data_IF_344337997635
#
_entry.id   IF_344337997635
#
_cell.length_a   1.000
_cell.length_b   1.000
_cell.length_c   1.000
_cell.angle_alpha   90.00
_cell.angle_beta   90.00
_cell.angle_gamma   90.00
#
_symmetry.space_group_name_H-M   'P 1'
#
loop_
_entity.id
_entity.type
_entity.pdbx_description
1 polymer ?
#
# COMPACT_ATOMS: atom_id res chain seq x y z
N UNK A 1 42.58 28.80 -32.41
CA UNK A 1 41.44 28.12 -32.12
C UNK A 1 40.47 29.18 -32.58
N UNK A 2 39.21 28.89 -33.63
CA UNK A 2 38.07 29.87 -33.91
C UNK A 2 37.44 30.57 -32.04
N UNK A 3 36.91 31.65 -31.83
CA UNK A 3 36.67 31.87 -30.98
C UNK A 3 35.20 30.70 -31.15
N UNK A 4 34.24 30.46 -32.24
CA UNK A 4 33.37 29.51 -32.36
C UNK A 4 33.63 27.84 -32.04
N UNK A 5 35.02 27.64 -32.06
CA UNK A 5 35.44 25.95 -31.62
C UNK A 5 35.41 26.31 -30.07
N UNK A 6 35.60 27.31 -29.68
CA UNK A 6 35.92 28.01 -28.21
C UNK A 6 34.20 27.42 -27.50
N UNK A 7 33.72 27.87 -28.28
CA UNK A 7 31.81 28.32 -27.91
C UNK A 7 31.57 26.40 -27.56
N UNK A 8 31.40 25.80 -28.86
CA UNK A 8 30.99 24.86 -29.02
C UNK A 8 31.91 23.67 -28.05
N UNK A 9 32.89 23.84 -27.78
CA UNK A 9 33.87 22.97 -26.43
C UNK A 9 33.35 23.51 -25.37
N UNK A 10 32.71 24.50 -25.13
CA UNK A 10 32.34 24.95 -23.55
C UNK A 10 30.86 24.70 -23.39
N UNK A 11 30.06 24.36 -24.79
CA UNK A 11 29.17 24.03 -24.40
C UNK A 11 28.54 22.59 -24.38
N UNK A 12 29.44 21.87 -24.85
CA UNK A 12 29.91 20.16 -24.78
C UNK A 12 29.50 19.28 -23.31
N UNK A 13 30.15 20.07 -22.03
CA UNK A 13 29.96 19.74 -21.10
C UNK A 13 28.38 19.70 -20.04
N UNK A 14 27.54 20.95 -20.97
CA UNK A 14 26.53 20.95 -20.39
C UNK A 14 25.25 20.00 -20.50
N UNK A 15 25.41 19.83 -21.65
CA UNK A 15 24.55 18.69 -22.07
C UNK A 15 24.77 17.27 -21.52
N UNK A 16 25.85 17.05 -20.83
CA UNK A 16 26.15 15.72 -20.15
C UNK A 16 25.80 15.36 -18.63
N UNK A 17 25.70 16.53 -17.61
CA UNK A 17 25.01 16.89 -16.93
C UNK A 17 23.13 16.87 -16.79
N UNK A 18 22.84 16.76 -17.95
CA UNK A 18 21.40 16.66 -17.15
C UNK A 18 21.04 14.93 -16.94
N UNK A 19 20.49 14.53 -15.91
CA UNK A 19 20.41 13.29 -15.31
C UNK A 19 19.03 12.72 -15.89
N UNK A 20 19.51 11.63 -17.13
CA UNK A 20 19.00 10.74 -17.99
C UNK A 20 18.07 9.82 -16.86
N UNK A 21 16.90 10.53 -16.34
CA UNK A 21 15.83 9.41 -15.10
C UNK A 21 14.58 9.19 -16.33
N UNK A 22 15.58 8.54 -17.26
CA UNK A 22 14.23 7.22 -18.01
C UNK A 22 14.28 5.99 -17.06
N UNK A 23 13.14 6.24 -16.56
CA UNK A 23 12.08 4.98 -16.19
C UNK A 23 11.03 4.91 -17.12
N UNK A 24 11.37 4.72 -18.07
CA UNK A 24 10.51 4.15 -19.28
C UNK A 24 9.15 2.82 -18.97
N UNK A 25 9.41 2.15 -17.88
CA UNK A 25 8.57 1.26 -17.75
C UNK A 25 7.57 1.41 -16.55
N UNK A 26 6.70 1.74 -16.83
CA UNK A 26 5.40 2.37 -15.95
C UNK A 26 5.29 0.65 -15.73
N UNK A 27 5.14 -0.11 -14.79
CA UNK A 27 4.38 -1.53 -14.82
C UNK A 27 3.25 -1.27 -14.19
N UNK A 28 2.27 -1.79 -15.07
CA UNK A 28 0.93 -1.50 -15.11
C UNK A 28 -0.09 -2.26 -13.99
N UNK A 29 1.02 -2.93 -13.27
CA UNK A 29 0.59 -3.81 -11.53
C UNK A 29 1.31 -2.83 -11.13
N UNK A 30 1.86 -1.87 -10.82
CA UNK A 30 2.21 -0.67 -9.73
C UNK A 30 0.72 0.21 -9.58
N UNK A 31 -0.29 0.02 -9.14
CA UNK A 31 -1.29 0.69 -8.56
C UNK A 31 -0.34 2.04 -8.06
N UNK A 32 -0.30 3.30 -7.86
CA UNK A 32 -0.02 4.23 -6.89
C UNK A 32 -0.92 4.52 -5.97
N UNK A 33 -0.40 3.86 -4.76
CA UNK A 33 -1.04 3.58 -3.56
C UNK A 33 -1.58 4.96 -3.44
N UNK A 34 -0.76 6.53 -3.88
CA UNK A 34 -1.55 7.43 -3.90
C UNK A 34 -2.86 7.89 -4.57
N UNK A 35 -2.59 7.38 -5.78
CA UNK A 35 -3.69 7.26 -6.73
C UNK A 35 -4.95 6.64 -6.38
N UNK A 36 -5.04 5.61 -5.92
CA UNK A 36 -6.09 4.54 -5.57
C UNK A 36 -6.40 5.26 -3.93
N UNK A 37 -5.40 5.71 -3.15
CA UNK A 37 -6.17 6.76 -2.01
C UNK A 37 -7.35 7.79 -2.89
N UNK A 38 -6.55 8.53 -3.50
CA UNK A 38 -7.32 10.05 -4.04
C UNK A 38 -8.85 9.23 -4.15
N UNK A 39 -8.67 8.11 -5.40
CA UNK A 39 -9.73 7.88 -5.39
C UNK A 39 -11.20 7.23 -4.58
N UNK A 40 -10.81 6.75 -3.71
CA UNK A 40 -11.45 6.19 -2.27
C UNK A 40 -11.79 7.59 -1.75
N UNK A 41 -10.83 8.75 -1.56
CA UNK A 41 -11.35 9.54 -0.45
C UNK A 41 -12.11 10.86 -1.18
N UNK A 42 -12.18 10.80 -2.09
CA UNK A 42 -13.05 11.90 -3.75
C UNK A 42 -14.37 11.50 -3.25
N UNK A 43 -14.92 10.23 -3.03
CA UNK A 43 -16.43 10.00 -2.61
C UNK A 43 -16.93 10.81 -1.70
N UNK A 44 -18.28 11.59 -2.27
CA UNK A 44 -18.93 12.16 -2.07
C UNK A 44 -19.73 11.93 -0.54
N UNK A 45 -19.26 11.16 0.29
CA UNK A 45 -20.06 10.52 1.39
C UNK A 45 -19.76 11.47 2.74
N UNK A 46 -20.75 12.26 3.56
CA UNK A 46 -21.21 12.44 5.08
C UNK A 46 -19.81 12.86 5.96
N UNK A 47 -19.25 13.82 6.01
CA UNK A 47 -18.45 14.13 7.06
C UNK A 47 -17.75 13.17 8.36
N UNK A 48 -17.11 12.16 7.74
CA UNK A 48 -16.62 10.85 8.37
C UNK A 48 -14.86 10.85 8.57
N UNK A 49 -15.24 10.46 10.04
CA UNK A 49 -13.32 11.10 9.95
C UNK A 49 -12.19 9.80 9.18
N UNK A 50 -12.05 9.91 7.97
CA UNK A 50 -11.56 9.38 7.21
C UNK A 50 -9.84 8.88 7.48
N UNK A 51 -9.88 9.79 8.43
CA UNK A 51 -8.40 9.55 9.07
C UNK A 51 -8.20 7.79 9.55
N UNK A 52 -9.23 7.36 9.84
CA UNK A 52 -9.21 6.04 10.41
C UNK A 52 -8.89 5.02 8.86
N UNK A 53 -9.55 5.40 7.84
CA UNK A 53 -9.43 4.83 6.62
C UNK A 53 -7.88 4.60 6.06
N UNK A 54 -7.50 5.91 6.14
CA UNK A 54 -5.95 5.81 5.57
C UNK A 54 -5.04 5.41 6.69
N UNK A 55 -5.36 4.82 8.02
CA UNK A 55 -4.47 4.04 9.11
C UNK A 55 -4.72 2.62 8.52
N UNK A 56 -5.70 1.67 8.31
CA UNK A 56 -6.17 1.00 7.77
C UNK A 56 -5.49 0.45 6.37
N UNK A 57 -5.15 1.18 5.46
CA UNK A 57 -5.13 1.02 4.71
C UNK A 57 -2.81 1.01 4.49
N UNK A 58 -3.02 1.81 4.93
CA UNK A 58 -1.75 1.89 5.81
C UNK A 58 -1.14 0.62 5.85
N UNK A 59 -1.86 0.03 7.02
CA UNK A 59 -1.19 -1.03 8.19
C UNK A 59 -1.83 -2.61 6.97
N UNK A 60 -2.09 -2.39 6.06
CA UNK A 60 -2.42 -3.11 5.44
C UNK A 60 -1.42 -3.42 4.12
N UNK A 61 -1.16 -2.14 3.97
CA UNK A 61 0.25 -1.84 2.69
C UNK A 61 1.55 -2.86 3.83
N UNK A 62 1.66 -2.17 4.90
CA UNK A 62 2.63 -2.76 5.76
C UNK A 62 2.81 -4.57 6.35
N UNK A 63 1.63 -4.75 6.53
CA UNK A 63 1.22 -6.12 6.67
C UNK A 63 -0.03 -7.01 5.75
N UNK A 64 0.59 -7.14 4.62
CA UNK A 64 -0.23 -7.59 3.60
C UNK A 64 -0.85 -8.90 3.58
N UNK A 65 -2.10 -9.44 3.05
CA UNK A 65 -2.63 -10.71 3.73
C UNK A 65 -2.25 -11.60 3.07
N UNK A 66 -1.81 -12.79 3.65
CA UNK A 66 -1.58 -13.86 3.00
C UNK A 66 -2.61 -14.64 2.07
N UNK A 67 -2.98 -14.80 1.01
CA UNK A 67 -4.27 -15.48 0.00
C UNK A 67 -3.70 -17.10 0.39
N UNK A 68 -3.17 -17.88 0.78
CA UNK A 68 -2.69 -19.12 0.96
C UNK A 68 -3.76 -19.37 2.32
N UNK A 69 -3.56 -18.62 3.19
CA UNK A 69 -3.79 -18.87 5.21
C UNK A 69 -4.75 -17.77 5.26
N UNK A 70 -5.22 -16.63 4.54
CA UNK A 70 -6.52 -15.44 4.85
C UNK A 70 -7.79 -16.60 4.75
N UNK A 71 -8.29 -15.92 6.04
CA UNK A 71 -9.71 -16.40 6.28
C UNK A 71 -10.86 -14.72 5.19
N UNK A 72 -12.25 -15.44 4.98
CA UNK A 72 -13.20 -14.21 4.54
C UNK A 72 -12.90 -13.00 5.36
N UNK A 73 -13.23 -13.32 6.54
CA UNK A 73 -12.76 -11.70 7.23
C UNK A 73 -11.65 -11.08 6.89
N UNK A 74 -10.25 -11.47 6.94
CA UNK A 74 -8.93 -11.01 6.73
C UNK A 74 -9.19 -10.44 5.18
N UNK A 75 -9.22 -11.15 4.37
CA UNK A 75 -9.68 -9.97 2.91
C UNK A 75 -11.15 -9.02 3.21
N UNK A 76 -11.83 -9.04 3.75
CA UNK A 76 -12.71 -8.49 4.36
C UNK A 76 -12.23 -6.92 4.88
N UNK A 77 -11.00 -7.03 5.18
CA UNK A 77 -10.35 -5.75 5.97
C UNK A 77 -10.17 -5.07 4.66
N UNK A 78 -9.90 -5.54 3.85
CA UNK A 78 -9.54 -4.40 2.14
C UNK A 78 -10.56 -3.33 2.18
N UNK A 79 -10.69 -2.17 1.72
CA UNK A 79 -11.67 -0.80 1.34
C UNK A 79 -11.99 -1.63 0.16
N UNK A 80 -13.47 -1.60 -0.15
CA UNK A 80 -14.49 -1.78 -1.18
C UNK A 80 -14.36 -2.75 -1.69
N UNK A 81 -14.06 -4.13 -0.48
CA UNK A 81 -14.27 -5.32 -0.68
C UNK A 81 -15.33 -5.98 -0.40
N UNK A 82 -16.46 -6.81 -0.99
CA UNK A 82 -17.57 -7.76 -0.63
C UNK A 82 -17.04 -9.09 -0.16
N UNK A 83 -18.32 -9.25 0.55
CA UNK A 83 -18.06 -10.41 0.89
C UNK A 83 -18.15 -11.52 -0.11
N UNK A 84 -18.78 -11.79 -1.50
CA UNK A 84 -18.65 -12.75 -2.96
C UNK A 84 -17.57 -12.16 -3.29
N UNK A 85 -16.49 -11.00 -3.22
CA UNK A 85 -15.63 -10.94 -3.92
C UNK A 85 -14.28 -12.09 -2.90
N UNK A 86 -14.41 -11.96 -1.31
CA UNK A 86 -13.76 -12.51 -0.47
C UNK A 86 -13.84 -14.07 -0.88
N UNK A 87 -15.44 -14.66 -0.85
CA UNK A 87 -15.50 -15.86 -1.08
C UNK A 87 -15.03 -16.40 -2.61
N UNK A 88 -15.23 -15.55 -3.60
CA UNK A 88 -14.42 -15.98 -4.97
C UNK A 88 -13.32 -16.30 -4.72
N UNK A 89 -12.05 -15.72 -4.46
CA UNK A 89 -10.60 -15.76 -3.91
C UNK A 89 -10.78 -17.03 -2.57
N UNK A 90 -11.42 -17.03 -1.78
CA UNK A 90 -11.32 -18.55 -1.21
C UNK A 90 -11.89 -19.70 -1.91
N UNK A 91 -13.01 -19.42 -2.95
CA UNK A 91 -13.17 -20.52 -3.66
C UNK A 91 -12.60 -21.43 -4.41
N UNK A 92 -11.41 -20.15 -5.36
CA UNK A 92 -10.53 -20.14 -5.94
C UNK A 92 -9.28 -20.81 -5.40
N UNK A 93 -8.79 -20.81 -4.43
CA UNK A 93 -7.88 -21.44 -3.75
C UNK A 93 -8.36 -22.83 -2.74
N UNK A 94 -9.40 -23.00 -3.19
CA UNK A 94 -9.92 -24.74 -3.10
C UNK A 94 -10.20 -25.13 -3.87
N UNK A 95 -10.37 -24.76 -5.10
CA UNK A 95 -10.82 -25.93 -6.44
C UNK A 95 -9.76 -26.12 -7.10
N UNK A 96 -8.80 -24.61 -7.54
CA UNK A 96 -7.57 -24.68 -8.31
C UNK A 96 -6.48 -25.16 -7.31
N UNK A 97 -6.68 -24.87 -6.44
CA UNK A 97 -5.20 -25.27 -5.12
C UNK A 97 -4.67 -23.69 -4.61
N UNK A 98 -3.55 -23.61 -4.00
CA UNK A 98 -2.75 -22.91 -3.18
C UNK A 98 -2.22 -21.68 -4.59
N UNK A 99 -2.59 -20.59 -4.76
CA UNK A 99 -1.76 -19.39 -5.13
C UNK A 99 -0.30 -19.91 -5.12
N UNK A 100 0.40 -20.11 -6.05
CA UNK A 100 2.07 -19.78 -6.28
C UNK A 100 2.31 -18.69 -6.37
N UNK A 101 1.99 -17.51 -7.32
CA UNK A 101 2.24 -16.29 -7.21
C UNK A 101 1.18 -15.66 -7.17
N UNK A 102 1.32 -14.41 -6.46
CA UNK A 102 -0.08 -13.01 -6.17
C UNK A 102 -0.22 -12.59 -7.61
N UNK A 103 -0.07 -12.79 -8.43
CA UNK A 103 -0.50 -12.91 -9.99
C UNK A 103 -1.68 -14.04 -10.36
N UNK A 104 -1.82 -14.87 -9.93
CA UNK A 104 -2.79 -15.89 -10.01
C UNK A 104 -3.87 -15.17 -9.36
N UNK A 105 -3.99 -14.01 -8.84
CA UNK A 105 -5.53 -13.33 -8.91
C UNK A 105 -6.08 -12.92 -9.91
N UNK A 106 -5.52 -12.44 -10.85
CA UNK A 106 -5.66 -12.23 -12.08
C UNK A 106 -6.77 -13.64 -13.09
N UNK A 107 -6.25 -14.77 -12.52
CA UNK A 107 -6.87 -15.87 -13.16
C UNK A 107 -8.54 -16.46 -12.82
N UNK A 108 -8.74 -15.16 -11.54
CA UNK A 108 -9.88 -15.14 -10.96
C UNK A 108 -10.97 -15.08 -12.02
N UNK A 109 -12.13 -15.72 -12.13
CA UNK A 109 -12.78 -15.21 -13.50
C UNK A 109 -14.27 -14.26 -12.81
N UNK A 110 -14.88 -14.72 -11.71
CA UNK A 110 -15.40 -14.20 -11.13
C UNK A 110 -15.43 -12.78 -10.54
N UNK A 111 -14.16 -12.26 -10.34
CA UNK A 111 -13.55 -11.15 -10.23
C UNK A 111 -13.27 -10.36 -11.29
N UNK A 112 -14.49 -8.85 -11.82
CA UNK A 112 -13.65 -7.55 -12.43
C UNK A 112 -12.26 -7.28 -12.45
N UNK A 113 -11.42 -6.80 -13.47
CA UNK A 113 -10.29 -6.61 -13.41
C UNK A 113 -10.01 -5.51 -12.24
N UNK A 114 -10.62 -4.50 -12.04
CA UNK A 114 -10.67 -3.59 -11.57
C UNK A 114 -10.76 -4.24 -9.98
N UNK A 115 -11.77 -5.09 -9.38
CA UNK A 115 -11.63 -5.56 -8.42
C UNK A 115 -10.02 -6.17 -8.13
N UNK A 116 -9.59 -6.53 -8.88
CA UNK A 116 -8.08 -7.62 -8.86
C UNK A 116 -7.31 -6.30 -8.72
N UNK A 117 -7.12 -5.07 -9.45
CA UNK A 117 -6.15 -4.24 -9.21
C UNK A 117 -6.41 -3.44 -7.52
N UNK A 118 -7.54 -3.57 -7.09
CA UNK A 118 -7.85 -2.89 -6.12
C UNK A 118 -7.28 -3.72 -4.88
N UNK A 119 -7.09 -5.43 -4.93
CA UNK A 119 -6.69 -6.50 -4.07
C UNK A 119 -5.38 -6.25 -4.05
N UNK A 120 -4.77 -6.15 -5.32
CA UNK A 120 -3.39 -6.71 -5.39
C UNK A 120 -2.32 -6.31 -4.77
N UNK A 121 -2.43 -4.92 -4.03
CA UNK A 121 -1.09 -4.32 -3.46
C UNK A 121 -1.57 -4.56 -1.70
N UNK A 122 -2.74 -5.38 -1.16
CA UNK A 122 -2.58 -5.66 -0.06
C UNK A 122 -3.04 -7.14 0.45
N UNK A 123 -2.00 -7.91 -0.50
CA UNK A 123 -1.63 -9.13 -0.68
C UNK A 123 -0.72 -9.60 -1.37
N UNK A 124 -0.04 -10.57 -0.39
CA UNK A 124 0.78 -11.80 -1.06
C UNK A 124 0.74 -13.06 -0.85
N UNK A 125 1.53 -13.69 -1.66
CA UNK A 125 2.10 -15.32 -1.46
C UNK A 125 3.08 -15.47 -0.54
N UNK A 126 2.91 -16.04 -0.07
CA UNK A 126 4.37 -16.85 1.12
C UNK A 126 4.88 -17.68 -0.18
N UNK A 127 5.93 -17.41 -0.41
CA UNK A 127 6.79 -18.45 -1.27
C UNK A 127 7.59 -19.84 -0.30
N UNK A 128 7.73 -20.72 -0.39
CA UNK A 128 8.29 -21.64 0.23
C UNK A 128 10.17 -21.49 -0.11
N UNK A 129 10.66 -19.84 0.80
CA UNK A 129 12.05 -20.41 0.61
C UNK A 129 12.92 -21.46 1.05
N UNK A 130 12.61 -22.32 0.19
CA UNK A 130 13.74 -23.60 0.84
C UNK A 130 14.79 -23.18 0.51
N UNK A 131 15.70 -23.26 1.37
CA UNK A 131 17.31 -23.04 1.66
C UNK A 131 17.35 -24.47 1.70
N UNK A 132 18.24 -25.06 0.62
CA UNK A 132 18.98 -26.05 0.12
C UNK A 132 20.53 -25.99 0.79
N UNK A 133 20.71 -26.11 2.28
CA UNK A 133 21.86 -26.19 2.53
C UNK A 133 22.69 -27.99 2.95
N UNK A 134 23.02 -28.56 2.00
CA UNK A 134 23.64 -30.00 2.50
C UNK A 134 22.55 -30.85 2.95
N UNK A 135 21.52 -30.85 2.08
CA UNK A 135 20.22 -31.43 1.92
C UNK A 135 19.17 -31.92 3.21
N UNK A 136 19.61 -30.78 3.74
CA UNK A 136 19.12 -30.85 5.90
C UNK A 136 18.01 -29.37 5.32
N UNK A 137 17.16 -29.70 5.53
CA UNK A 137 15.77 -28.51 5.57
C UNK A 137 15.88 -28.11 7.29
N UNK A 138 16.54 -26.70 6.91
CA UNK A 138 17.28 -25.98 8.04
C UNK A 138 16.14 -24.88 8.34
N UNK A 139 14.80 -24.91 8.73
CA UNK A 139 14.11 -23.57 9.35
C UNK A 139 15.06 -22.38 10.24
N UNK A 140 15.73 -21.82 10.00
CA UNK A 140 16.57 -21.05 11.33
C UNK A 140 15.54 -19.40 11.56
N UNK A 141 15.08 -19.94 12.86
CA UNK A 141 13.84 -18.79 13.17
C UNK A 141 15.04 -17.62 13.92
N UNK A 142 14.85 -16.66 13.13
CA UNK A 142 15.81 -15.41 12.80
C UNK A 142 14.40 -14.25 13.44
N UNK A 143 14.50 -14.25 14.83
CA UNK A 143 13.65 -13.02 15.20
C UNK A 143 13.92 -11.75 15.63
N UNK A 144 13.80 -11.27 14.24
CA UNK A 144 14.05 -9.45 14.21
C UNK A 144 12.97 -8.77 14.73
N UNK A 145 13.05 -8.58 16.06
CA UNK A 145 12.31 -7.60 16.26
C UNK A 145 12.56 -6.14 16.16
N UNK A 146 11.24 -5.35 15.39
CA UNK A 146 11.09 -3.98 14.73
C UNK A 146 10.22 -3.06 15.48
N UNK A 147 10.69 -1.99 16.28
CA UNK A 147 10.02 -1.23 17.00
C UNK A 147 9.39 -0.15 15.83
N UNK A 148 8.39 0.52 16.01
CA UNK A 148 7.90 1.42 14.77
C UNK A 148 7.17 2.59 15.92
N UNK A 149 7.54 4.16 16.04
CA UNK A 149 6.89 4.82 16.57
C UNK A 149 5.93 5.98 15.66
N UNK A 150 4.71 6.21 15.89
CA UNK A 150 4.13 7.65 14.71
C UNK A 150 3.40 8.30 15.53
N UNK A 151 3.25 9.56 15.40
CA UNK A 151 2.97 10.78 16.28
C UNK A 151 1.88 11.67 15.11
N UNK A 152 0.77 11.79 15.22
CA UNK A 152 -0.10 12.73 14.20
C UNK A 152 -0.73 13.93 15.51
N UNK A 153 -0.48 15.07 14.81
CA UNK A 153 -1.79 15.96 15.28
C UNK A 153 -2.48 16.22 13.97
N UNK A 154 -3.98 16.38 14.75
CA UNK A 154 -4.81 16.77 13.48
C UNK A 154 -5.00 17.99 13.92
N UNK A 155 -5.94 19.10 13.18
CA UNK A 155 -6.60 20.66 13.52
C UNK A 155 -7.66 20.94 12.38
N UNK A 156 -8.55 21.21 13.01
CA UNK A 156 -9.69 21.30 11.60
C UNK A 156 -9.63 22.84 10.98
N UNK A 157 -9.17 22.67 10.23
CA UNK A 157 -9.47 24.05 9.56
C UNK A 157 -10.69 25.44 9.80
N UNK A 158 -11.90 25.01 10.30
CA UNK A 158 -12.70 25.73 10.84
C UNK A 158 -13.01 25.35 12.69
N UNK A 159 -13.50 25.85 13.31
CA UNK A 159 -13.71 25.73 14.79
C UNK A 159 -14.77 24.98 14.75
N UNK A 160 -14.84 24.31 15.52
CA UNK A 160 -16.46 23.81 15.64
C UNK A 160 -16.99 24.65 16.68
N UNK A 161 -18.36 24.70 16.78
CA UNK A 161 -19.52 25.87 17.57
C UNK A 161 -19.37 25.19 19.00
N UNK A 162 -18.83 23.67 19.53
CA UNK A 162 -18.70 23.21 20.97
C UNK A 162 -16.92 24.25 21.22
N UNK A 163 -16.24 24.33 20.90
CA UNK A 163 -14.89 25.37 21.26
C UNK A 163 -15.25 27.25 21.01
N UNK A 164 -16.51 27.18 20.66
CA UNK A 164 -16.36 28.80 19.87
C UNK A 164 -17.60 28.93 21.56
N UNK A 165 -18.29 28.04 21.77
CA UNK A 165 -19.74 28.21 23.04
C UNK A 165 -19.13 27.87 24.02
N UNK A 166 -17.85 27.32 24.39
CA UNK A 166 -17.34 26.37 25.81
C UNK A 166 -17.84 25.39 26.14
N UNK A 167 -18.61 24.84 25.13
CA UNK A 167 -19.14 23.35 25.67
C UNK A 167 -18.40 22.44 25.37
N UNK A 168 -17.39 22.38 24.52
CA UNK A 168 -16.21 21.29 25.06
C UNK A 168 -15.15 21.59 25.88
N UNK A 169 -14.59 21.21 26.75
CA UNK A 169 -13.28 21.55 27.49
C UNK A 169 -11.88 21.05 27.29
N UNK A 170 -12.36 19.95 25.77
CA UNK A 170 -10.75 19.64 25.47
C UNK A 170 -10.17 20.72 24.39
N UNK A 171 -8.99 20.14 24.15
CA UNK A 171 -7.98 21.10 22.92
C UNK A 171 -8.80 20.70 21.85
N UNK A 172 -8.52 21.91 20.67
CA UNK A 172 -8.31 22.09 19.44
C UNK A 172 -8.47 20.88 19.18
N UNK A 173 -6.56 21.00 18.62
CA UNK A 173 -6.05 20.01 18.23
C UNK A 173 -6.20 18.46 19.08
N UNK A 174 -5.89 17.98 17.74
CA UNK A 174 -6.26 16.01 18.41
C UNK A 174 -4.95 15.46 18.23
N UNK A 175 -4.35 15.01 19.28
CA UNK A 175 -3.19 14.37 19.60
C UNK A 175 -2.96 12.43 19.56
N UNK A 176 -2.09 11.93 18.21
CA UNK A 176 -2.27 10.30 17.93
C UNK A 176 -1.20 9.84 18.17
N UNK A 177 -0.81 9.28 19.19
CA UNK A 177 0.42 8.30 19.00
C UNK A 177 0.14 6.44 19.34
N UNK A 178 0.85 6.59 18.22
CA UNK A 178 0.99 4.48 18.40
C UNK A 178 2.21 4.26 18.15
N UNK A 179 2.30 3.08 18.49
CA UNK A 179 4.02 2.38 18.57
C UNK A 179 3.47 0.72 18.77
N UNK A 180 4.37 0.14 17.65
CA UNK A 180 4.29 -1.19 16.93
C UNK A 180 5.22 -1.87 16.95
N UNK A 181 5.06 -3.14 17.01
CA UNK A 181 6.24 -4.14 17.32
C UNK A 181 6.28 -5.06 16.06
N UNK A 182 6.87 -5.67 15.02
CA UNK A 182 6.95 -6.32 13.92
C UNK A 182 7.90 -7.13 14.36
#
# INVERSE_FOLDING_TARGET
>A
MNLFQVKILLCLPMFILIPINLKAQTDSLKVDIQELIDELFNEPSTESDNSNLYEVLEDLINNPIDLNNATIIDIQQIPTIDYLTAKAIINFRNTVGKFVNKDNIFLIKELTNEQKKKIFPFVFVKGEKTLILNNKLIQTASYNIQLKLRSRIINDLQTREGFIDGSFPGSKPKIYNRLFAS
#
